data_IF_777744840263
#
_entry.id   IF_777744840263
#
_cell.length_a   1.000
_cell.length_b   1.000
_cell.length_c   1.000
_cell.angle_alpha   90.00
_cell.angle_beta   90.00
_cell.angle_gamma   90.00
#
_symmetry.space_group_name_H-M   'P 1'
#
loop_
_entity.id
_entity.type
_entity.pdbx_description
1 polymer ?
#
# COMPACT_ATOMS: atom_id res chain seq x y z
N UNK A 1 9.76 13.90 -10.45
CA UNK A 1 9.32 12.79 -10.30
C UNK A 1 9.41 11.56 -10.51
N UNK A 2 9.06 10.89 -9.72
CA UNK A 2 9.21 9.00 -9.63
C UNK A 2 8.21 8.45 -10.78
N UNK A 3 8.67 8.14 -11.58
CA UNK A 3 7.23 7.42 -12.59
C UNK A 3 6.87 6.08 -12.03
N UNK A 4 5.85 5.65 -12.66
CA UNK A 4 4.39 5.10 -12.66
C UNK A 4 5.37 3.58 -12.09
N UNK A 5 6.08 3.15 -13.16
CA UNK A 5 6.72 1.39 -13.04
C UNK A 5 7.65 1.74 -11.55
N UNK A 6 8.46 2.64 -11.40
CA UNK A 6 9.49 2.72 -10.39
C UNK A 6 8.94 2.79 -9.40
N UNK A 7 7.59 3.57 -8.77
CA UNK A 7 6.59 3.97 -7.97
C UNK A 7 6.26 2.10 -7.66
N UNK A 8 5.92 1.32 -8.48
CA UNK A 8 5.01 0.24 -8.27
C UNK A 8 6.07 -1.10 -7.60
N UNK A 9 7.50 -0.98 -8.60
CA UNK A 9 8.44 -1.90 -8.21
C UNK A 9 8.96 -1.82 -6.97
N UNK A 10 9.47 -0.14 -6.46
CA UNK A 10 9.51 0.04 -4.84
C UNK A 10 8.26 -0.44 -4.19
N UNK A 11 7.37 -0.65 -4.25
CA UNK A 11 6.30 -0.90 -3.45
C UNK A 11 6.05 -2.09 -3.46
N UNK A 12 6.14 -3.65 -4.75
CA UNK A 12 6.00 -4.94 -4.84
C UNK A 12 6.89 -5.63 -3.59
N UNK A 13 8.32 -4.73 -3.58
CA UNK A 13 9.15 -4.96 -3.66
C UNK A 13 9.50 -5.20 -1.86
N UNK A 14 8.63 -4.54 -1.27
CA UNK A 14 8.53 -3.93 0.24
C UNK A 14 7.20 -4.41 0.53
N UNK A 15 6.48 -4.74 -0.01
CA UNK A 15 5.33 -5.41 0.63
C UNK A 15 5.64 -7.02 0.72
N UNK A 16 6.66 -7.82 0.20
CA UNK A 16 6.83 -9.10 0.06
C UNK A 16 7.80 -8.97 0.97
N UNK A 17 8.23 -8.01 1.50
CA UNK A 17 8.46 -8.36 3.18
C UNK A 17 8.21 -7.94 4.69
N UNK A 18 6.98 -7.49 4.00
CA UNK A 18 5.89 -7.11 5.35
C UNK A 18 5.16 -7.97 5.49
N UNK A 19 4.81 -8.64 4.92
CA UNK A 19 3.52 -9.56 4.65
C UNK A 19 3.01 -10.24 3.30
N UNK A 20 3.35 -11.67 3.02
CA UNK A 20 2.99 -12.48 1.57
C UNK A 20 1.81 -12.27 1.29
N UNK A 21 0.56 -12.15 2.76
CA UNK A 21 -0.83 -11.93 2.45
C UNK A 21 -1.39 -10.58 1.69
N UNK A 22 -0.50 -9.60 2.06
CA UNK A 22 -0.62 -7.89 1.93
C UNK A 22 -0.69 -7.80 0.35
N UNK A 23 -1.92 -7.54 -0.50
CA UNK A 23 -1.93 -7.42 -2.04
C UNK A 23 -1.64 -6.18 -2.62
N UNK A 24 -1.31 -5.58 -3.54
CA UNK A 24 -1.60 -4.51 -3.82
C UNK A 24 -2.18 -4.48 -5.18
N UNK A 25 -3.48 -3.65 -4.62
CA UNK A 25 -4.48 -3.16 -6.20
C UNK A 25 -3.99 -2.80 -7.10
N UNK A 26 -3.39 -2.62 -8.14
CA UNK A 26 -2.89 -1.81 -9.06
C UNK A 26 -4.19 -1.33 -9.61
N UNK A 27 -5.22 -1.94 -9.49
CA UNK A 27 -6.38 -0.75 -10.29
C UNK A 27 -7.19 0.35 -9.26
N UNK A 28 -6.58 0.50 -8.04
CA UNK A 28 -6.80 1.79 -7.07
C UNK A 28 -5.21 2.24 -6.93
N UNK A 29 -4.24 1.96 -7.85
CA UNK A 29 -3.17 2.92 -7.96
C UNK A 29 -3.16 4.52 -8.32
N UNK A 30 -3.42 5.79 -7.99
CA UNK A 30 -3.19 6.86 -8.28
C UNK A 30 -2.11 7.92 -7.97
N UNK A 31 -1.72 8.79 -9.21
CA UNK A 31 -0.70 9.72 -9.12
C UNK A 31 -1.47 11.12 -8.83
N UNK A 32 -0.92 11.27 -7.66
CA UNK A 32 -1.62 13.00 -7.01
C UNK A 32 -0.32 13.99 -7.65
N UNK A 33 -0.61 15.10 -8.37
CA UNK A 33 0.18 16.45 -8.47
C UNK A 33 -0.09 17.25 -7.49
N UNK A 34 -1.78 17.79 -7.38
CA UNK A 34 -2.14 18.81 -6.63
C UNK A 34 -3.04 17.80 -5.17
N UNK A 35 -2.88 19.04 -4.22
CA UNK A 35 -2.43 19.89 -3.63
C UNK A 35 -0.65 19.43 -3.12
N UNK A 36 -0.81 17.49 -2.91
CA UNK A 36 0.46 17.46 -2.77
C UNK A 36 1.14 16.65 -3.66
N UNK A 37 1.93 16.15 -3.77
CA UNK A 37 2.78 15.51 -5.35
C UNK A 37 2.99 13.79 -4.30
N UNK A 38 2.24 13.11 -5.34
CA UNK A 38 2.78 11.62 -4.31
C UNK A 38 2.02 10.29 -5.04
N UNK A 39 1.91 9.17 -4.44
CA UNK A 39 1.18 8.36 -5.29
C UNK A 39 0.52 7.36 -3.89
N UNK A 40 -0.68 7.56 -4.53
CA UNK A 40 -1.83 6.38 -3.33
C UNK A 40 -1.88 5.04 -4.08
N UNK A 41 -1.62 4.01 -3.16
CA UNK A 41 -1.38 2.41 -3.36
C UNK A 41 -2.93 1.99 -2.65
N UNK A 42 -3.53 0.94 -3.48
CA UNK A 42 -4.63 0.29 -2.99
C UNK A 42 -3.79 -0.73 -2.39
N UNK A 43 -4.36 -1.02 -1.36
CA UNK A 43 -3.70 -2.58 -0.72
C UNK A 43 -4.54 -3.55 -0.30
N UNK A 44 -4.67 -4.74 -0.36
CA UNK A 44 -5.69 -5.20 -0.10
C UNK A 44 -4.81 -6.77 0.79
N UNK A 45 -5.64 -6.81 1.95
CA UNK A 45 -6.02 -8.14 3.03
C UNK A 45 -6.91 -9.00 3.32
N UNK A 46 -7.18 -9.92 2.26
CA UNK A 46 -8.21 -10.46 2.30
C UNK A 46 -9.35 -9.76 1.17
N UNK A 47 -10.68 -9.92 1.97
CA UNK A 47 -11.38 -8.39 1.67
C UNK A 47 -11.58 -7.35 1.96
N UNK A 48 -10.20 -7.02 3.03
CA UNK A 48 -10.54 -5.42 3.65
C UNK A 48 -8.91 -4.51 2.89
N UNK A 49 -9.82 -3.52 2.17
CA UNK A 49 -8.79 -2.50 1.73
C UNK A 49 -8.61 -0.97 2.39
N UNK A 50 -7.66 -1.00 1.65
CA UNK A 50 -6.90 0.36 2.19
C UNK A 50 -6.19 1.32 1.16
N UNK A 51 -6.07 2.71 1.36
CA UNK A 51 -5.48 3.54 0.68
C UNK A 51 -4.58 4.07 1.27
N UNK A 52 -2.95 3.78 0.47
CA UNK A 52 -1.75 4.05 0.94
C UNK A 52 -1.08 5.17 0.38
N UNK A 53 -1.19 6.74 1.08
CA UNK A 53 -0.81 7.46 0.14
C UNK A 53 0.44 7.80 0.48
N UNK A 54 1.52 7.88 -0.49
CA UNK A 54 3.17 8.48 -0.13
C UNK A 54 3.63 9.56 -0.90
N UNK A 55 3.68 10.18 0.01
CA UNK A 55 4.32 11.96 -0.52
C UNK A 55 5.51 11.25 -1.65
N UNK A 56 5.95 12.38 -2.83
CA UNK A 56 6.76 11.86 -3.68
C UNK A 56 8.23 12.70 -3.10
N UNK A 57 8.14 13.26 -2.01
CA UNK A 57 9.46 13.52 -1.34
C UNK A 57 9.31 12.03 -0.43
N UNK A 58 8.76 11.39 0.12
CA UNK A 58 8.57 10.23 1.01
C UNK A 58 9.71 9.35 0.19
N UNK A 59 8.99 9.03 -1.48
CA UNK A 59 9.50 8.09 -2.23
C UNK A 59 10.80 8.46 -2.52
N UNK A 60 11.19 9.63 -2.95
CA UNK A 60 12.62 10.19 -3.40
C UNK A 60 13.45 10.52 -2.04
N UNK A 61 13.29 10.11 -1.03
CA UNK A 61 14.30 10.55 0.00
C UNK A 61 15.22 9.56 -0.23
N UNK A 62 16.60 9.74 0.83
CA UNK A 62 17.37 8.60 0.94
C UNK A 62 17.40 7.01 1.46
N UNK A 63 16.28 7.33 2.43
CA UNK A 63 15.35 6.72 3.52
C UNK A 63 14.72 5.90 2.83
N UNK A 64 13.78 6.34 1.87
CA UNK A 64 12.43 5.73 0.98
C UNK A 64 12.07 4.62 1.54
N UNK A 65 12.58 3.29 1.42
CA UNK A 65 12.34 1.92 1.55
C UNK A 65 12.24 2.16 3.26
N UNK A 66 12.72 2.81 3.86
CA UNK A 66 12.35 2.08 5.49
C UNK A 66 11.26 3.03 6.17
N UNK A 67 11.53 4.17 5.19
CA UNK A 67 9.69 4.81 5.34
C UNK A 67 8.78 3.77 4.77
N UNK A 68 8.94 3.13 3.41
CA UNK A 68 7.81 2.47 2.58
C UNK A 68 7.37 1.51 3.74
N UNK A 69 8.79 0.92 4.05
CA UNK A 69 8.26 -0.23 4.92
C UNK A 69 7.59 0.07 6.61
N UNK A 70 7.91 1.09 6.80
CA UNK A 70 6.91 1.50 8.23
C UNK A 70 5.65 1.99 7.68
N UNK A 71 5.14 2.68 6.40
CA UNK A 71 4.01 2.77 6.41
C UNK A 71 2.95 1.55 5.60
N UNK A 72 3.68 0.27 5.16
CA UNK A 72 3.50 -0.41 5.13
C UNK A 72 3.08 -1.67 6.40
N UNK A 73 3.91 -1.43 7.24
CA UNK A 73 3.43 -2.08 8.28
C UNK A 73 2.17 -1.64 9.05
N UNK A 74 1.88 0.03 9.39
CA UNK A 74 0.79 0.59 9.61
C UNK A 74 -0.26 0.25 8.84
N UNK A 75 -0.06 0.04 7.69
CA UNK A 75 -1.41 -0.05 6.58
C UNK A 75 -2.07 -1.30 7.00
N UNK A 76 -0.96 -2.41 7.20
CA UNK A 76 -1.53 -3.26 7.80
C UNK A 76 -2.00 -4.19 8.90
N UNK A 77 -1.34 -3.16 9.84
CA UNK A 77 -1.82 -3.36 11.32
C UNK A 77 -3.68 -2.61 11.10
N UNK A 78 -3.94 -2.01 10.62
CA UNK A 78 -4.86 -1.10 10.04
C UNK A 78 -5.85 -2.47 9.62
N UNK A 79 -4.86 -2.97 8.46
CA UNK A 79 -6.42 -3.89 7.86
C UNK A 79 -6.81 -5.27 8.57
N UNK A 80 -5.28 -5.49 9.71
CA UNK A 80 -5.72 -6.84 10.64
C UNK A 80 -6.77 -6.21 11.32
N UNK A 81 -7.36 -5.14 11.92
CA UNK A 81 -8.40 -4.93 12.51
C UNK A 81 -10.18 -4.85 11.96
N UNK A 82 -9.80 -5.42 10.82
CA UNK A 82 -11.07 -5.59 10.01
C UNK A 82 -11.58 -7.16 9.36
N UNK A 83 -12.60 -7.64 9.83
CA UNK A 83 -12.49 -8.89 9.65
C UNK A 83 -12.43 -9.96 8.38
N UNK A 84 -11.35 -10.60 8.53
CA UNK A 84 -10.96 -11.25 7.16
C UNK A 84 -11.73 -12.33 6.73
N UNK A 85 -12.72 -12.24 6.18
CA UNK A 85 -14.02 -12.86 5.85
C UNK A 85 -13.82 -13.99 5.29
N UNK A 86 -13.38 -14.71 5.50
CA UNK A 86 -12.75 -16.06 4.80
C UNK A 86 -14.06 -16.55 3.92
N UNK A 87 -14.20 -17.58 3.05
CA UNK A 87 -15.15 -18.03 2.00
C UNK A 87 -16.17 -18.47 2.49
N UNK A 88 -15.93 -18.75 4.08
CA UNK A 88 -17.22 -19.23 4.69
C UNK A 88 -18.16 -18.26 5.43
N UNK A 89 -18.27 -17.09 5.12
CA UNK A 89 -19.20 -16.06 5.83
C UNK A 89 -20.52 -15.64 4.83
N UNK A 90 -21.56 -16.67 4.84
CA UNK A 90 -22.72 -17.21 4.17
C UNK A 90 -23.09 -16.19 5.26
N UNK A 91 -23.92 -15.25 5.16
CA UNK A 91 -24.69 -14.84 5.50
C UNK A 91 -25.80 -15.61 6.63
N UNK A 92 -25.60 -15.53 8.16
CA UNK A 92 -26.36 -15.89 9.05
C UNK A 92 -27.60 -14.34 9.36
#
# INVERSE_FOLDING_TARGET
>A
MISEADATQRLQSALSRVDSRLELDRGAIRYLTDPYPGVEFGLRLGEAGALLFMSEADLTAADWEMRLFKRLEAAKRYLEEFPQVGPDARYR
#
